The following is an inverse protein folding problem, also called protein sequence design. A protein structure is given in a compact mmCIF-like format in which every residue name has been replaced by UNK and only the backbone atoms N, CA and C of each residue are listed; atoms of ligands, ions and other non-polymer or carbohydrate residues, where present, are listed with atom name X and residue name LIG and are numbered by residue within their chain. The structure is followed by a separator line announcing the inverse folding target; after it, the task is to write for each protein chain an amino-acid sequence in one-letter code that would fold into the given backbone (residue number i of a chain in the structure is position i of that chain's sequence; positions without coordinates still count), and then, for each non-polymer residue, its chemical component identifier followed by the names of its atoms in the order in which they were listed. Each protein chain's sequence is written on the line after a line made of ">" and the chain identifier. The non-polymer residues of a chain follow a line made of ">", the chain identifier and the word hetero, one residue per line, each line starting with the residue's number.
data_IF_999554683404
#
_entry.id   IF_999554683404
#
_cell.length_a   1.000
_cell.length_b   1.000
_cell.length_c   1.000
_cell.angle_alpha   90.00
_cell.angle_beta   90.00
_cell.angle_gamma   90.00
#
_symmetry.space_group_name_H-M   'P 1'
#
loop_
_entity.id
_entity.type
_entity.pdbx_description
1 polymer ?
#
# COMPACT_ATOMS: atom_id res chain seq x y z
N UNK A 1 -23.42 1.53 -27.37
CA UNK A 1 -21.96 0.95 -27.85
C UNK A 1 -22.02 0.20 -26.21
N UNK A 2 -21.52 -1.10 -25.96
CA UNK A 2 -21.35 -2.13 -24.81
C UNK A 2 -19.77 -1.95 -24.46
N UNK A 3 -19.47 -1.16 -23.39
CA UNK A 3 -17.96 -1.18 -23.32
C UNK A 3 -17.78 -2.89 -22.65
N UNK A 4 -16.21 -3.01 -24.17
CA UNK A 4 -15.97 -4.38 -23.79
C UNK A 4 -14.43 -4.09 -22.72
N UNK A 5 -14.63 -5.11 -21.74
CA UNK A 5 -13.54 -4.84 -20.14
C UNK A 5 -12.81 -6.26 -20.43
N UNK A 6 -13.03 -6.90 -21.46
CA UNK A 6 -12.17 -7.91 -21.79
C UNK A 6 -10.71 -7.46 -22.20
N UNK A 7 -10.31 -5.89 -22.80
CA UNK A 7 -9.36 -5.31 -22.84
C UNK A 7 -8.37 -4.86 -21.43
N UNK A 8 -9.08 -5.15 -20.47
CA UNK A 8 -8.26 -5.10 -19.30
C UNK A 8 -8.28 -6.29 -18.54
N UNK A 9 -8.59 -7.59 -19.07
CA UNK A 9 -7.98 -8.82 -18.12
C UNK A 9 -6.51 -9.29 -18.85
N UNK A 10 -5.54 -8.35 -18.10
CA UNK A 10 -4.33 -8.79 -18.56
C UNK A 10 -3.30 -9.28 -17.15
N UNK A 11 -2.63 -9.83 -17.21
CA UNK A 11 -1.64 -10.26 -16.47
C UNK A 11 -1.02 -9.22 -15.49
N UNK A 12 -0.53 -8.61 -16.14
CA UNK A 12 0.35 -7.01 -15.10
C UNK A 12 -0.54 -6.61 -14.18
N UNK A 13 -2.01 -6.61 -14.53
CA UNK A 13 -2.42 -6.40 -13.29
C UNK A 13 -2.19 -7.24 -11.74
N UNK A 14 -2.22 -8.15 -11.69
CA UNK A 14 -1.57 -8.83 -10.59
C UNK A 14 -0.41 -8.20 -10.05
N UNK A 15 0.64 -8.04 -11.07
CA UNK A 15 2.10 -7.64 -10.53
C UNK A 15 1.30 -5.85 -9.98
N UNK A 16 0.99 -5.31 -10.95
CA UNK A 16 0.82 -4.13 -10.25
C UNK A 16 0.15 -4.03 -8.75
N UNK A 17 -0.88 -4.84 -8.79
CA UNK A 17 -1.93 -4.72 -7.14
C UNK A 17 -0.90 -5.41 -6.20
N UNK A 18 0.13 -6.18 -6.41
CA UNK A 18 1.12 -6.68 -5.85
C UNK A 18 2.39 -5.43 -5.27
N UNK A 19 2.52 -4.59 -6.42
CA UNK A 19 3.25 -3.35 -6.01
C UNK A 19 2.80 -2.64 -5.22
N UNK A 20 1.40 -2.42 -5.44
CA UNK A 20 0.70 -1.06 -5.11
C UNK A 20 0.50 -1.71 -3.07
N UNK A 21 0.04 -2.98 -2.89
CA UNK A 21 0.12 -3.56 -1.61
C UNK A 21 1.13 -3.47 -1.02
N UNK A 22 2.16 -3.87 -1.65
CA UNK A 22 3.64 -4.07 -1.05
C UNK A 22 4.08 -2.73 -0.46
N UNK A 23 3.95 -2.00 -1.75
CA UNK A 23 4.35 -0.48 -1.20
C UNK A 23 4.05 0.16 -0.17
N UNK A 24 2.47 0.16 0.11
CA UNK A 24 1.89 0.42 1.24
C UNK A 24 1.70 -0.48 2.54
N UNK A 25 2.40 -1.53 2.28
CA UNK A 25 2.78 -1.91 3.74
C UNK A 25 3.34 -1.38 4.27
N UNK A 26 4.79 -1.34 3.23
CA UNK A 26 5.94 -0.98 3.85
C UNK A 26 5.80 0.32 4.55
N UNK A 27 5.08 1.34 3.40
CA UNK A 27 4.69 2.77 3.76
C UNK A 27 3.96 2.67 5.28
N UNK A 28 3.17 2.30 5.84
CA UNK A 28 3.03 1.69 6.90
C UNK A 28 3.94 1.65 7.94
N UNK A 29 4.12 0.27 8.01
CA UNK A 29 5.20 -0.34 8.75
C UNK A 29 6.44 0.94 8.67
N UNK A 30 6.77 1.72 8.11
CA UNK A 30 7.91 2.95 8.38
C UNK A 30 7.20 4.14 9.06
N UNK A 31 6.20 4.41 9.06
CA UNK A 31 4.93 5.19 9.28
C UNK A 31 4.79 5.40 11.02
N UNK A 32 4.43 3.96 10.98
CA UNK A 32 4.30 3.27 12.86
C UNK A 32 5.85 3.23 13.18
N UNK A 33 6.67 2.65 12.56
CA UNK A 33 8.28 3.15 13.24
C UNK A 33 8.91 3.63 13.43
N UNK A 34 8.91 4.78 12.65
CA UNK A 34 9.36 6.44 12.46
C UNK A 34 8.33 7.54 12.55
N UNK A 35 6.92 7.58 13.42
CA UNK A 35 6.71 8.97 13.40
C UNK A 35 5.58 8.17 14.60
N UNK A 36 4.80 7.04 14.93
CA UNK A 36 4.00 6.79 15.94
C UNK A 36 4.79 6.33 16.81
N UNK A 37 5.65 5.18 17.23
CA UNK A 37 6.77 4.60 17.98
C UNK A 37 7.85 6.10 18.98
N UNK A 38 8.19 6.79 18.27
CA UNK A 38 8.48 7.98 18.76
C UNK A 38 7.67 9.20 19.41
N UNK A 39 6.30 9.38 18.71
CA UNK A 39 5.40 9.82 19.55
C UNK A 39 4.22 9.45 20.89
N UNK A 40 4.34 7.77 20.87
CA UNK A 40 4.32 7.50 22.27
C UNK A 40 4.85 7.32 22.76
N UNK A 41 6.89 6.89 22.73
CA UNK A 41 7.86 7.38 23.68
C UNK A 41 7.66 8.84 24.41
N UNK A 42 7.31 9.36 23.87
CA UNK A 42 7.76 11.31 23.73
C UNK A 42 6.00 10.93 25.15
N UNK A 43 5.30 10.50 24.88
CA UNK A 43 3.82 10.94 25.13
C UNK A 43 4.32 9.81 26.80
N UNK A 44 5.07 8.85 27.13
CA UNK A 44 5.16 7.99 28.00
C UNK A 44 6.32 8.69 29.06
N UNK A 45 6.81 9.40 28.98
CA UNK A 45 8.21 10.60 29.54
C UNK A 45 7.87 11.13 29.86
#
# INVERSE_FOLDING_TARGET
>A
MTVDLNEFEHPSWAAAAGTIAGYLLVLVLLTVALFIVPWLVFLAL
#
